data_IF_595341251997
#
_entry.id   IF_595341251997
#
_cell.length_a   1.000
_cell.length_b   1.000
_cell.length_c   1.000
_cell.angle_alpha   90.00
_cell.angle_beta   90.00
_cell.angle_gamma   90.00
#
_symmetry.space_group_name_H-M   'P 1'
#
loop_
_entity.id
_entity.type
_entity.pdbx_description
1 polymer ?
#
# COMPACT_ATOMS: atom_id res chain seq x y z
N UNK A 1 61.76 66.96 25.99
CA UNK A 1 61.22 66.34 26.91
C UNK A 1 59.65 66.87 26.44
N UNK A 2 58.61 66.17 26.63
CA UNK A 2 56.83 67.14 26.80
C UNK A 2 56.97 67.86 27.66
N UNK A 3 56.36 68.98 27.13
CA UNK A 3 55.96 70.27 28.34
C UNK A 3 54.75 69.67 29.40
N UNK A 4 54.43 70.25 30.32
CA UNK A 4 53.43 69.87 31.62
C UNK A 4 52.02 69.68 30.85
N UNK A 5 51.77 71.26 29.45
CA UNK A 5 50.59 71.78 28.87
C UNK A 5 50.39 70.32 27.88
N UNK A 6 51.55 69.92 27.25
CA UNK A 6 51.19 68.76 26.12
C UNK A 6 51.07 67.67 26.60
N UNK A 7 51.30 66.71 28.18
CA UNK A 7 50.84 66.04 28.95
C UNK A 7 49.49 66.39 29.42
N UNK A 8 49.10 67.17 29.48
CA UNK A 8 47.81 67.27 29.95
C UNK A 8 46.92 67.43 28.55
N UNK A 9 47.31 68.36 27.68
CA UNK A 9 46.27 68.37 26.15
C UNK A 9 46.18 66.31 25.66
N UNK A 10 47.35 65.99 25.60
CA UNK A 10 47.28 64.65 25.57
C UNK A 10 46.57 63.39 26.49
N UNK A 11 46.39 63.84 28.04
CA UNK A 11 45.15 63.32 28.78
C UNK A 11 43.99 63.66 28.38
N UNK A 12 43.94 64.80 28.14
CA UNK A 12 42.36 65.84 27.69
C UNK A 12 42.09 64.44 26.65
N UNK A 13 42.47 64.42 25.33
CA UNK A 13 41.81 64.02 24.22
C UNK A 13 42.03 62.48 24.44
N UNK A 14 42.44 61.49 25.15
CA UNK A 14 42.37 60.32 25.47
C UNK A 14 41.69 60.21 26.32
N UNK A 15 41.08 61.01 27.18
CA UNK A 15 39.89 60.60 28.08
C UNK A 15 38.54 61.33 27.38
N UNK A 16 38.72 62.01 26.27
CA UNK A 16 37.54 62.27 25.61
C UNK A 16 37.25 61.61 24.60
N UNK A 17 38.29 60.26 23.83
CA UNK A 17 38.14 59.79 23.15
C UNK A 17 37.80 58.29 23.84
N UNK A 18 38.08 57.64 24.87
CA UNK A 18 37.45 56.74 26.08
C UNK A 18 35.98 57.26 26.25
N UNK A 19 35.55 58.89 26.48
CA UNK A 19 34.05 58.81 26.79
C UNK A 19 33.49 58.93 25.77
N UNK A 20 33.93 59.15 24.20
CA UNK A 20 33.05 58.65 23.35
C UNK A 20 33.13 56.94 22.68
N UNK A 21 34.12 56.56 22.70
CA UNK A 21 33.87 54.81 22.95
C UNK A 21 32.74 54.59 23.93
N UNK A 22 32.77 55.15 24.53
CA UNK A 22 31.54 54.35 25.81
C UNK A 22 30.30 54.99 25.70
N UNK A 23 30.25 56.36 24.99
CA UNK A 23 29.04 56.75 24.59
C UNK A 23 28.48 56.10 23.33
N UNK A 24 29.18 55.72 22.20
CA UNK A 24 29.14 54.51 20.73
C UNK A 24 28.49 52.99 21.69
N UNK A 25 29.73 52.27 22.24
CA UNK A 25 29.28 51.10 22.79
C UNK A 25 27.67 51.11 23.75
N UNK A 26 27.21 52.22 24.52
CA UNK A 26 25.74 52.47 24.75
C UNK A 26 24.99 52.55 24.07
N UNK A 27 25.03 53.48 22.82
CA UNK A 27 24.73 53.31 22.00
C UNK A 27 23.79 51.85 20.51
N UNK A 28 25.36 51.66 20.66
CA UNK A 28 24.83 49.98 20.13
C UNK A 28 23.95 49.01 20.79
N UNK A 29 24.48 49.19 22.03
CA UNK A 29 24.14 47.94 23.25
C UNK A 29 22.29 48.70 23.29
N UNK A 30 22.15 49.77 23.30
CA UNK A 30 20.29 50.33 23.24
C UNK A 30 19.96 50.17 21.71
N UNK A 31 20.33 50.11 20.61
CA UNK A 31 20.35 49.70 19.31
C UNK A 31 19.86 47.82 19.44
N UNK A 32 20.81 47.26 19.76
CA UNK A 32 20.97 45.95 20.06
C UNK A 32 19.38 45.59 20.66
N UNK A 33 19.21 46.03 21.99
CA UNK A 33 18.11 45.77 22.80
C UNK A 33 16.72 46.23 21.82
N UNK A 34 16.96 47.31 21.40
CA UNK A 34 15.53 47.66 20.94
C UNK A 34 14.97 46.40 19.52
N UNK A 35 16.32 45.78 19.14
CA UNK A 35 15.50 44.76 17.87
C UNK A 35 15.44 43.52 18.02
N UNK A 36 15.69 43.35 19.84
CA UNK A 36 15.01 42.29 19.89
C UNK A 36 14.25 41.51 19.62
N UNK A 37 13.01 42.34 20.00
CA UNK A 37 11.98 42.16 20.10
C UNK A 37 11.42 41.59 18.38
N UNK A 38 11.90 42.66 17.45
CA UNK A 38 11.73 42.07 15.95
C UNK A 38 12.52 40.63 15.44
N UNK A 39 14.06 40.79 16.27
CA UNK A 39 14.32 39.22 16.28
C UNK A 39 13.73 38.20 16.62
N UNK A 40 12.98 38.25 18.16
CA UNK A 40 12.55 37.06 18.46
C UNK A 40 11.14 36.55 17.78
N UNK A 41 10.95 38.06 17.11
CA UNK A 41 9.27 37.29 15.64
C UNK A 41 9.83 37.20 15.07
N UNK A 42 10.75 37.19 13.76
CA UNK A 42 11.54 36.38 12.89
C UNK A 42 12.34 34.88 13.56
N UNK A 43 12.68 34.68 14.74
CA UNK A 43 13.26 33.36 14.97
C UNK A 43 11.99 32.87 15.19
N UNK A 44 10.68 33.25 16.00
CA UNK A 44 9.04 32.17 16.04
C UNK A 44 8.73 32.12 14.69
N UNK A 45 9.02 32.60 13.57
CA UNK A 45 8.46 33.17 12.49
C UNK A 45 9.24 31.70 11.43
N UNK A 46 10.77 32.02 11.22
CA UNK A 46 11.15 30.99 11.05
C UNK A 46 11.33 29.63 11.81
N UNK A 47 11.20 29.34 12.84
CA UNK A 47 10.78 27.77 13.54
C UNK A 47 9.29 27.49 13.02
N UNK A 48 8.09 27.89 12.83
CA UNK A 48 7.00 27.82 12.53
C UNK A 48 7.28 27.21 11.17
N UNK A 49 7.30 28.57 10.06
CA UNK A 49 7.93 27.67 8.36
C UNK A 49 9.04 26.45 8.25
N UNK A 50 10.06 26.16 9.48
CA UNK A 50 10.49 24.85 9.54
C UNK A 50 9.73 23.63 9.96
N UNK A 51 9.23 24.24 11.03
CA UNK A 51 8.25 22.98 11.61
C UNK A 51 7.37 22.59 10.50
N UNK A 52 6.73 23.69 9.75
CA UNK A 52 5.62 23.11 8.69
C UNK A 52 6.20 22.58 7.11
N UNK A 53 7.69 22.75 7.04
CA UNK A 53 8.12 22.08 5.79
C UNK A 53 8.82 20.93 6.52
N UNK A 54 8.89 20.48 8.06
CA UNK A 54 9.28 19.30 8.19
C UNK A 54 7.87 18.13 8.50
N UNK A 55 6.94 19.21 8.44
CA UNK A 55 5.76 18.08 8.51
C UNK A 55 4.98 17.76 7.21
N UNK A 56 5.15 18.63 6.41
CA UNK A 56 4.90 18.79 4.91
C UNK A 56 5.69 17.22 4.27
N UNK A 57 7.24 17.33 4.95
CA UNK A 57 8.14 16.77 4.95
C UNK A 57 7.54 15.18 4.92
N UNK A 58 7.18 14.81 5.85
CA UNK A 58 7.07 14.17 6.90
C UNK A 58 5.44 13.08 6.42
N UNK A 59 4.42 14.00 5.93
CA UNK A 59 3.50 13.81 5.21
C UNK A 59 3.60 12.91 3.49
N UNK A 60 4.22 13.70 3.50
CA UNK A 60 4.53 13.12 2.01
C UNK A 60 5.51 12.09 1.65
N UNK A 61 6.38 11.78 3.00
CA UNK A 61 7.48 10.64 3.09
C UNK A 61 6.26 9.54 3.43
N UNK A 62 5.04 9.66 4.99
CA UNK A 62 3.79 9.24 4.56
C UNK A 62 3.20 8.34 3.12
N UNK A 63 2.67 9.46 3.03
CA UNK A 63 2.34 9.14 1.34
C UNK A 63 2.85 8.05 0.44
N UNK A 64 4.04 8.44 0.17
CA UNK A 64 4.86 7.38 -0.42
C UNK A 64 4.99 6.23 -0.06
N UNK A 65 4.64 5.95 1.11
CA UNK A 65 5.34 4.56 1.75
C UNK A 65 4.06 3.93 1.85
N UNK A 66 2.64 4.65 2.16
CA UNK A 66 1.39 3.71 1.81
C UNK A 66 1.37 3.75 0.01
N UNK A 67 0.71 2.24 -0.28
CA UNK A 67 0.41 2.17 -1.67
C UNK A 67 -0.98 2.73 -2.04
N UNK A 68 -0.64 3.27 -3.44
CA UNK A 68 -1.56 3.93 -4.08
C UNK A 68 -2.72 3.48 -4.02
N UNK A 69 -4.09 3.19 -3.49
CA UNK A 69 -5.21 2.96 -4.00
C UNK A 69 -5.61 3.11 -5.43
N UNK A 70 -5.35 2.41 -6.31
CA UNK A 70 -5.80 2.54 -7.55
C UNK A 70 -6.98 0.98 -8.10
N UNK A 71 -8.07 2.17 -8.06
CA UNK A 71 -9.11 0.77 -8.35
C UNK A 71 -9.93 0.30 -7.11
N UNK A 72 -10.66 -1.16 -7.34
CA UNK A 72 -11.45 -1.59 -6.15
C UNK A 72 -10.69 -2.29 -4.96
N UNK A 73 -9.40 -3.00 -5.71
CA UNK A 73 -8.83 -3.94 -4.66
C UNK A 73 -7.95 -3.22 -3.95
N UNK A 74 -7.44 -3.49 -2.79
CA UNK A 74 -6.20 -3.17 -2.10
C UNK A 74 -4.74 -4.00 -2.51
N UNK A 75 -3.81 -2.74 -2.23
CA UNK A 75 -2.36 -3.67 -2.67
C UNK A 75 -2.29 -4.87 -1.78
N UNK A 76 -1.79 -5.71 -2.02
CA UNK A 76 -1.27 -6.68 -1.18
C UNK A 76 0.11 -7.00 -1.48
N UNK A 77 1.19 -6.71 -0.77
CA UNK A 77 2.26 -7.39 -0.83
C UNK A 77 2.76 -9.02 -0.90
N UNK A 78 3.73 -9.34 -1.87
CA UNK A 78 4.24 -10.50 -1.92
C UNK A 78 4.58 -11.11 -0.69
N UNK A 79 4.19 -12.20 -0.14
CA UNK A 79 5.12 -13.04 1.11
C UNK A 79 6.47 -12.99 0.78
N UNK A 80 7.65 -12.54 1.89
CA UNK A 80 9.21 -12.42 1.71
C UNK A 80 9.61 -13.69 1.60
N UNK A 81 9.92 -13.98 0.87
CA UNK A 81 10.85 -15.23 0.30
C UNK A 81 12.38 -14.98 0.93
N UNK A 82 12.47 -15.71 2.08
CA UNK A 82 13.14 -16.08 3.23
C UNK A 82 14.05 -17.20 2.48
N UNK A 83 15.41 -16.91 2.84
CA UNK A 83 16.30 -18.31 2.69
C UNK A 83 15.96 -19.40 4.09
N UNK A 84 16.18 -20.30 4.33
CA UNK A 84 16.03 -21.00 5.70
C UNK A 84 17.49 -21.57 5.92
N UNK A 85 18.23 -21.69 6.87
CA UNK A 85 19.68 -21.62 7.14
C UNK A 85 19.80 -22.94 6.72
N UNK A 86 19.23 -24.04 6.33
CA UNK A 86 19.49 -25.09 5.52
C UNK A 86 19.90 -24.21 3.81
N UNK A 87 19.62 -23.42 3.53
CA UNK A 87 19.40 -23.09 1.92
C UNK A 87 20.48 -21.56 2.21
N UNK A 88 20.25 -21.29 3.22
CA UNK A 88 21.58 -20.32 3.24
C UNK A 88 23.56 -20.60 3.64
N UNK A 89 23.81 -21.06 2.37
CA UNK A 89 25.13 -21.51 1.77
C UNK A 89 25.96 -20.38 2.00
N UNK A 90 27.18 -20.64 2.56
CA UNK A 90 28.41 -19.85 2.76
C UNK A 90 28.88 -18.84 1.11
N UNK A 91 28.82 -20.25 0.43
CA UNK A 91 29.30 -19.36 -1.21
C UNK A 91 28.40 -19.45 -2.09
N UNK A 92 28.69 -18.21 -2.82
CA UNK A 92 27.39 -17.93 -3.83
C UNK A 92 27.12 -19.08 -4.60
N UNK A 93 28.15 -19.70 -5.37
CA UNK A 93 27.42 -20.81 -6.52
C UNK A 93 26.50 -21.72 -6.12
N UNK A 94 26.24 -21.86 -4.68
CA UNK A 94 25.23 -22.72 -4.33
C UNK A 94 23.62 -22.34 -3.80
N UNK A 95 23.50 -20.71 -3.89
CA UNK A 95 22.39 -20.04 -3.53
C UNK A 95 21.61 -19.89 -4.79
N UNK A 96 20.41 -20.48 -4.48
CA UNK A 96 19.36 -20.93 -5.11
C UNK A 96 18.92 -19.59 -5.94
N UNK A 97 19.00 -19.39 -7.54
CA UNK A 97 18.43 -18.06 -7.66
C UNK A 97 16.68 -17.92 -7.59
N UNK A 98 16.37 -16.51 -7.23
CA UNK A 98 15.32 -15.83 -6.63
C UNK A 98 13.97 -16.40 -8.03
N UNK A 99 13.36 -16.93 -7.83
CA UNK A 99 12.36 -17.03 -9.00
C UNK A 99 11.39 -16.07 -9.31
N UNK A 100 11.14 -15.50 -8.57
CA UNK A 100 9.99 -14.85 -8.35
C UNK A 100 10.42 -13.08 -8.93
N UNK A 101 11.30 -13.10 -9.59
CA UNK A 101 11.88 -11.27 -10.41
C UNK A 101 10.92 -10.47 -10.97
N UNK A 102 10.00 -11.59 -11.76
CA UNK A 102 9.05 -10.84 -12.88
C UNK A 102 7.30 -10.24 -11.62
N UNK A 103 7.27 -11.18 -11.10
CA UNK A 103 6.55 -11.08 -9.65
C UNK A 103 6.48 -9.67 -9.11
N UNK A 104 8.01 -9.49 -8.70
CA UNK A 104 8.43 -8.93 -7.67
C UNK A 104 8.27 -7.19 -8.70
N UNK A 105 8.50 -7.04 -9.91
CA UNK A 105 8.63 -6.29 -10.73
C UNK A 105 7.11 -6.22 -10.94
N UNK A 106 6.03 -6.56 -11.53
CA UNK A 106 4.75 -6.59 -11.42
C UNK A 106 3.75 -6.21 -9.94
N UNK A 107 4.33 -6.50 -9.00
CA UNK A 107 3.85 -5.82 -7.28
C UNK A 107 4.70 -4.74 -7.24
N UNK A 108 5.56 -4.29 -7.89
CA UNK A 108 6.86 -3.06 -7.70
C UNK A 108 5.80 -1.78 -8.19
N UNK A 109 4.98 -2.34 -9.54
CA UNK A 109 4.03 -1.63 -10.69
C UNK A 109 2.78 -0.94 -10.09
N UNK A 110 2.22 -2.53 -8.93
CA UNK A 110 1.14 -2.24 -8.58
C UNK A 110 0.90 -1.20 -7.39
N UNK A 111 2.25 -1.40 -6.65
CA UNK A 111 3.00 -0.61 -5.20
C UNK A 111 2.96 0.98 -6.17
N UNK A 112 3.63 1.25 -6.81
CA UNK A 112 3.72 2.85 -7.83
C UNK A 112 2.26 3.41 -7.92
N UNK A 113 1.37 1.78 -8.44
CA UNK A 113 -0.19 2.30 -9.10
C UNK A 113 0.08 2.70 -10.66
N UNK A 114 0.77 2.22 -11.36
CA UNK A 114 1.13 1.96 -12.93
C UNK A 114 0.01 0.97 -13.31
N UNK A 115 0.02 -0.18 -12.50
CA UNK A 115 -1.07 -1.22 -12.65
C UNK A 115 -2.20 -1.29 -11.58
N UNK A 116 -3.02 -1.43 -11.46
CA UNK A 116 -4.21 -1.58 -10.51
C UNK A 116 -4.32 -2.96 -10.20
N UNK A 117 -3.83 -2.86 -8.38
CA UNK A 117 -4.22 -4.42 -7.57
C UNK A 117 -5.10 -5.04 -8.37
N UNK A 118 -5.23 -6.34 -8.86
CA UNK A 118 -6.40 -7.17 -9.34
C UNK A 118 -6.29 -8.91 -8.72
N UNK A 119 -7.31 -9.45 -8.48
CA UNK A 119 -7.56 -10.75 -8.04
C UNK A 119 -7.65 -11.83 -9.19
N UNK A 120 -6.99 -12.67 -9.29
CA UNK A 120 -7.33 -13.41 -10.67
C UNK A 120 -8.76 -14.03 -10.54
N UNK A 121 -9.37 -13.99 -11.33
CA UNK A 121 -10.95 -13.79 -11.45
C UNK A 121 -11.00 -15.62 -11.90
N UNK A 122 -11.37 -16.19 -10.89
CA UNK A 122 -12.12 -17.65 -10.91
C UNK A 122 -13.24 -18.09 -11.59
N UNK A 123 -13.46 -18.96 -12.57
CA UNK A 123 -14.13 -19.45 -13.14
C UNK A 123 -15.30 -19.76 -12.42
N UNK A 124 -16.36 -19.13 -12.23
CA UNK A 124 -17.66 -19.46 -11.66
C UNK A 124 -18.39 -20.49 -12.67
N UNK A 125 -18.80 -21.42 -12.60
CA UNK A 125 -20.01 -21.86 -13.35
C UNK A 125 -21.36 -21.74 -12.57
N UNK A 126 -22.07 -20.70 -13.34
CA UNK A 126 -23.38 -20.25 -13.41
C UNK A 126 -24.71 -21.24 -13.22
N UNK A 127 -24.20 -21.99 -14.24
CA UNK A 127 -25.13 -23.24 -13.87
C UNK A 127 -24.27 -24.57 -13.86
N UNK A 128 -25.17 -25.81 -13.67
CA UNK A 128 -24.24 -27.07 -13.91
C UNK A 128 -24.60 -27.77 -15.64
N UNK A 129 -23.12 -28.37 -15.85
CA UNK A 129 -23.63 -28.60 -17.26
C UNK A 129 -24.52 -30.06 -17.02
N UNK A 130 -25.27 -30.47 -17.77
CA UNK A 130 -25.86 -31.42 -17.91
C UNK A 130 -25.12 -32.51 -18.89
N UNK A 131 -24.54 -33.19 -18.50
CA UNK A 131 -23.74 -33.99 -18.45
C UNK A 131 -24.93 -35.42 -19.51
N UNK A 132 -25.06 -35.15 -21.25
CA UNK A 132 -25.65 -36.31 -21.65
C UNK A 132 -25.16 -37.36 -21.85
N UNK A 133 -25.44 -38.74 -21.57
CA UNK A 133 -24.78 -39.96 -22.13
C UNK A 133 -25.55 -40.29 -23.35
N UNK A 134 -24.98 -40.05 -24.54
CA UNK A 134 -25.69 -40.75 -25.79
C UNK A 134 -26.34 -41.85 -25.58
N UNK A 135 -27.47 -42.01 -25.43
CA UNK A 135 -28.21 -43.70 -25.52
C UNK A 135 -28.70 -44.24 -24.23
N UNK A 136 -28.46 -43.51 -23.02
CA UNK A 136 -29.03 -43.48 -22.06
C UNK A 136 -30.27 -42.78 -21.47
N UNK A 137 -30.83 -43.97 -21.30
CA UNK A 137 -32.65 -43.08 -21.02
C UNK A 137 -32.67 -42.35 -19.84
N UNK A 138 -33.55 -41.11 -19.92
CA UNK A 138 -33.34 -40.59 -18.27
C UNK A 138 -34.34 -41.81 -17.81
N UNK A 139 -33.72 -41.51 -16.08
CA UNK A 139 -34.93 -41.80 -15.22
C UNK A 139 -36.27 -41.70 -15.30
N UNK A 140 -37.34 -41.09 -16.26
CA UNK A 140 -38.29 -40.52 -16.64
C UNK A 140 -39.28 -41.80 -17.66
N UNK A 141 -38.15 -41.61 -18.23
CA UNK A 141 -38.16 -42.23 -20.04
C UNK A 141 -37.87 -43.49 -19.57
N UNK A 142 -37.24 -44.43 -18.42
CA UNK A 142 -37.03 -45.56 -18.50
C UNK A 142 -38.15 -46.28 -17.66
N UNK A 143 -38.67 -45.21 -16.47
CA UNK A 143 -40.03 -45.20 -15.81
C UNK A 143 -41.28 -45.23 -16.42
N UNK A 144 -41.13 -44.57 -17.63
CA UNK A 144 -42.04 -44.61 -19.12
C UNK A 144 -42.39 -45.51 -19.86
N UNK A 145 -41.20 -46.30 -20.09
CA UNK A 145 -41.12 -47.38 -20.57
C UNK A 145 -42.00 -48.68 -19.88
N UNK A 146 -41.11 -48.71 -18.65
CA UNK A 146 -41.96 -50.13 -17.69
C UNK A 146 -42.96 -49.51 -17.24
N UNK A 147 -43.73 -48.68 -17.40
CA UNK A 147 -45.04 -48.72 -17.18
C UNK A 147 -46.21 -49.15 -18.41
N UNK A 148 -45.69 -48.76 -19.44
CA UNK A 148 -45.77 -49.21 -20.74
C UNK A 148 -46.13 -50.63 -21.10
N UNK A 149 -44.60 -51.14 -20.93
CA UNK A 149 -44.29 -52.94 -20.63
C UNK A 149 -45.44 -53.37 -19.29
N UNK A 150 -45.99 -52.58 -18.11
CA UNK A 150 -46.65 -53.89 -17.53
C UNK A 150 -48.11 -53.11 -17.81
N UNK A 151 -48.29 -52.03 -18.54
CA UNK A 151 -50.01 -52.14 -19.46
C UNK A 151 -49.84 -52.92 -20.20
N UNK A 152 -49.26 -53.29 -21.40
CA UNK A 152 -48.88 -54.48 -22.77
C UNK A 152 -49.15 -55.73 -21.54
N UNK A 153 -48.49 -56.03 -20.63
CA UNK A 153 -48.62 -57.65 -20.23
C UNK A 153 -50.11 -57.15 -19.28
N UNK A 154 -50.56 -56.35 -19.10
CA UNK A 154 -52.14 -56.47 -17.96
C UNK A 154 -52.81 -56.71 -19.50
N UNK A 155 -52.15 -56.15 -20.58
CA UNK A 155 -53.63 -56.08 -22.17
C UNK A 155 -53.43 -57.54 -21.95
N UNK A 156 -51.81 -57.92 -22.36
CA UNK A 156 -52.25 -59.45 -23.25
C UNK A 156 -52.74 -60.29 -22.18
N UNK A 157 -52.41 -60.28 -20.90
CA UNK A 157 -52.70 -61.06 -19.75
C UNK A 157 -54.65 -61.30 -19.82
N UNK A 158 -55.03 -60.00 -19.70
CA UNK A 158 -56.83 -59.94 -19.61
C UNK A 158 -57.13 -60.39 -21.28
N UNK A 159 -56.60 -60.38 -22.07
CA UNK A 159 -56.21 -60.68 -23.47
C UNK A 159 -56.76 -62.66 -23.41
N UNK A 160 -55.84 -63.20 -22.55
CA UNK A 160 -55.35 -64.71 -22.33
C UNK A 160 -56.47 -65.26 -21.65
N UNK A 161 -57.18 -64.28 -20.70
CA UNK A 161 -58.24 -65.42 -20.20
C UNK A 161 -59.27 -65.62 -20.27
N UNK A 162 -60.13 -64.75 -21.50
CA UNK A 162 -61.51 -65.60 -22.16
C UNK A 162 -60.87 -66.71 -22.81
N UNK A 163 -60.03 -67.29 -23.05
CA UNK A 163 -59.61 -68.52 -23.60
C UNK A 163 -59.74 -69.56 -22.92
N UNK A 164 -59.72 -69.27 -21.60
CA UNK A 164 -59.49 -70.19 -19.90
C UNK A 164 -61.37 -70.83 -20.00
N UNK A 165 -62.21 -69.75 -20.19
CA UNK A 165 -63.86 -70.03 -19.23
C UNK A 165 -64.43 -70.64 -20.37
N UNK A 166 -64.04 -71.38 -21.46
CA UNK A 166 -64.86 -71.65 -23.22
C UNK A 166 -64.54 -73.70 -22.63
N UNK A 167 -63.61 -73.74 -21.88
CA UNK A 167 -63.59 -75.56 -21.65
C UNK A 167 -64.18 -75.65 -20.58
N UNK A 168 -65.81 -75.54 -20.66
CA UNK A 168 -66.77 -76.43 -19.36
C UNK A 168 -66.38 -77.85 -20.58
#
# INVERSE_FOLDING_TARGET
KLTRAQRNKKRRAADAAKEAELAKAAKRQRHELSQLGALSKQLKRDEREREEARTAAAEARAARAVPLRVGKEVFEDMPVQVLTEDETHRPLRRLKPCPAVVVDRFKGLQRSGAIEPRSKRQRRRKRATKTFIKGAKGEKEEAGHHALQAQIALRKAKKKAPQLAVKG
#
